data_IF_999353022671
#
_entry.id   IF_999353022671
#
_cell.length_a   1.000
_cell.length_b   1.000
_cell.length_c   1.000
_cell.angle_alpha   90.00
_cell.angle_beta   90.00
_cell.angle_gamma   90.00
#
_symmetry.space_group_name_H-M   'P 1'
#
loop_
_entity.id
_entity.type
_entity.pdbx_description
1 polymer ?
#
# COMPACT_ATOMS: atom_id res chain seq x y z
N UNK A 1 25.84 15.16 -32.55
CA UNK A 1 25.99 13.62 -31.90
C UNK A 1 24.66 14.19 -31.07
N UNK A 2 24.27 13.21 -31.06
CA UNK A 2 22.67 13.08 -30.13
C UNK A 2 22.87 12.68 -28.81
N UNK A 3 23.13 13.60 -27.60
CA UNK A 3 22.83 12.38 -26.26
C UNK A 3 22.00 11.95 -25.72
N UNK A 4 22.65 10.13 -25.74
CA UNK A 4 21.57 9.75 -25.26
C UNK A 4 20.34 10.12 -24.18
N UNK A 5 19.06 10.01 -24.10
CA UNK A 5 18.11 10.01 -23.26
C UNK A 5 18.52 9.49 -21.88
N UNK A 6 18.16 10.45 -20.75
CA UNK A 6 18.08 10.72 -19.10
C UNK A 6 17.45 9.43 -18.57
N UNK A 7 17.71 7.83 -19.27
CA UNK A 7 17.18 6.75 -19.01
C UNK A 7 17.24 6.56 -17.84
N UNK A 8 17.69 6.83 -16.68
CA UNK A 8 18.27 6.26 -15.85
C UNK A 8 17.19 6.89 -14.59
N UNK A 9 16.32 8.31 -14.99
CA UNK A 9 16.16 9.20 -14.07
C UNK A 9 14.28 8.68 -13.58
N UNK A 10 14.23 8.50 -15.48
CA UNK A 10 12.60 8.11 -15.60
C UNK A 10 12.62 6.75 -15.19
N UNK A 11 13.04 6.01 -15.58
CA UNK A 11 13.19 4.60 -14.68
C UNK A 11 12.69 4.45 -13.18
N UNK A 12 13.80 5.59 -12.42
CA UNK A 12 13.68 5.28 -11.09
C UNK A 12 12.43 5.85 -10.48
N UNK A 13 12.05 6.99 -11.00
CA UNK A 13 11.05 7.62 -11.11
C UNK A 13 9.68 6.50 -11.11
N UNK A 14 9.56 5.99 -11.94
CA UNK A 14 8.83 4.98 -12.32
C UNK A 14 8.51 3.80 -11.08
N UNK A 15 9.53 3.42 -10.76
CA UNK A 15 9.93 2.23 -9.83
C UNK A 15 9.45 2.70 -8.46
N UNK A 16 9.29 4.41 -8.16
CA UNK A 16 9.61 4.90 -6.87
C UNK A 16 7.80 4.99 -6.79
N UNK A 17 7.35 5.69 -7.67
CA UNK A 17 5.79 5.64 -7.83
C UNK A 17 5.37 4.43 -8.22
N UNK A 18 5.70 2.76 -8.40
CA UNK A 18 5.07 1.84 -8.40
C UNK A 18 4.90 1.37 -6.48
N UNK A 19 6.43 1.50 -5.92
CA UNK A 19 6.53 1.20 -4.92
C UNK A 19 5.21 1.83 -3.94
N UNK A 20 5.06 3.59 -3.87
CA UNK A 20 3.66 3.88 -3.50
C UNK A 20 2.57 3.75 -3.91
N UNK A 21 2.36 3.32 -5.10
CA UNK A 21 1.08 2.90 -5.71
C UNK A 21 0.30 1.84 -5.17
N UNK A 22 1.54 0.63 -4.91
CA UNK A 22 1.63 -0.43 -4.63
C UNK A 22 1.75 -0.58 -3.07
N UNK A 23 2.28 0.59 -2.03
CA UNK A 23 1.80 0.48 -0.75
C UNK A 23 2.94 -0.13 -0.20
N UNK A 24 3.85 -0.42 -0.66
CA UNK A 24 5.31 -0.67 -0.68
C UNK A 24 5.90 -0.11 0.24
N UNK A 25 5.97 1.44 0.49
CA UNK A 25 6.95 2.24 1.07
C UNK A 25 5.93 1.85 2.36
N UNK A 26 4.87 2.30 2.91
CA UNK A 26 4.09 1.89 3.98
C UNK A 26 4.46 0.60 4.48
N UNK A 27 4.10 -0.49 4.03
CA UNK A 27 4.51 -1.69 4.15
C UNK A 27 6.14 -1.67 4.96
N UNK A 28 7.05 -1.74 4.34
CA UNK A 28 8.65 -1.37 4.81
C UNK A 28 8.42 -0.28 6.35
N UNK A 29 7.75 0.63 6.05
CA UNK A 29 7.33 1.57 7.55
C UNK A 29 7.21 0.88 8.36
N UNK A 30 5.64 0.52 8.25
CA UNK A 30 5.48 -0.55 9.31
C UNK A 30 5.87 -1.13 9.61
N UNK A 31 6.96 -2.69 9.19
CA UNK A 31 7.63 -3.30 9.73
C UNK A 31 8.74 -2.58 10.48
N UNK A 32 9.42 -1.78 9.87
CA UNK A 32 10.55 -0.74 10.55
C UNK A 32 9.96 -0.27 11.96
N UNK A 33 9.00 -0.09 11.90
CA UNK A 33 8.29 0.49 12.88
C UNK A 33 7.36 -0.47 14.19
N UNK A 34 7.49 -1.69 13.86
CA UNK A 34 6.56 -2.46 14.07
C UNK A 34 7.54 -3.25 16.05
N UNK A 35 6.28 -3.14 16.54
CA UNK A 35 6.53 -3.67 17.94
C UNK A 35 5.53 -4.19 18.44
N UNK A 36 5.33 -5.47 19.58
CA UNK A 36 4.70 -6.21 20.11
C UNK A 36 5.36 -6.76 21.04
N UNK A 37 4.61 -7.48 21.93
CA UNK A 37 5.48 -8.43 23.67
C UNK A 37 6.39 -9.04 22.95
N UNK A 38 6.54 -10.11 22.01
CA UNK A 38 7.35 -10.84 21.44
C UNK A 38 8.47 -10.52 20.69
N UNK A 39 8.19 -9.39 20.12
CA UNK A 39 9.39 -8.58 18.69
C UNK A 39 9.18 -6.87 19.05
N UNK A 40 10.62 -6.33 18.79
CA UNK A 40 10.80 -4.89 18.71
C UNK A 40 11.81 -4.72 17.01
N UNK A 41 11.40 -4.41 16.20
CA UNK A 41 11.97 -3.58 15.47
C UNK A 41 13.27 -2.76 15.27
N UNK A 42 13.12 -2.23 16.08
CA UNK A 42 14.29 -0.71 16.65
C UNK A 42 15.28 -1.70 17.40
N UNK A 43 14.87 -2.75 18.19
CA UNK A 43 16.13 -3.32 19.13
C UNK A 43 16.79 -4.57 17.92
N UNK A 44 15.92 -4.90 17.29
CA UNK A 44 16.74 -5.78 16.07
C UNK A 44 17.29 -5.15 14.74
N UNK A 45 17.53 -3.92 14.89
CA UNK A 45 18.54 -3.42 14.27
C UNK A 45 18.66 -4.13 12.46
N UNK A 46 17.12 -4.66 12.19
CA UNK A 46 17.22 -4.97 10.82
C UNK A 46 17.96 -4.02 9.35
N UNK A 47 19.03 -4.81 8.73
CA UNK A 47 19.04 -4.28 7.53
C UNK A 47 17.81 -4.21 6.60
N UNK A 48 18.41 -3.60 5.66
CA UNK A 48 17.09 -3.18 4.64
C UNK A 48 16.94 -3.90 3.92
N UNK A 49 17.87 -5.11 3.51
CA UNK A 49 17.47 -6.73 2.84
C UNK A 49 16.60 -7.47 3.91
N UNK A 50 16.88 -7.58 5.33
CA UNK A 50 16.05 -8.40 6.06
C UNK A 50 14.58 -7.53 6.26
N UNK A 51 14.61 -5.84 5.87
CA UNK A 51 12.68 -5.47 6.02
C UNK A 51 12.50 -6.03 4.72
N UNK A 52 12.96 -5.76 3.63
CA UNK A 52 12.36 -6.47 2.37
C UNK A 52 12.06 -7.87 2.22
N UNK A 53 12.78 -8.60 2.85
CA UNK A 53 12.22 -10.42 3.08
C UNK A 53 11.43 -10.15 4.06
N UNK A 54 11.26 -10.04 5.25
CA UNK A 54 9.81 -9.89 6.28
C UNK A 54 8.96 -8.84 5.27
N UNK A 55 9.07 -8.33 4.38
CA UNK A 55 7.68 -7.64 3.50
C UNK A 55 6.96 -8.65 2.64
N UNK A 56 8.59 -9.40 1.75
CA UNK A 56 8.27 -10.29 0.77
C UNK A 56 7.63 -11.52 1.57
N UNK A 57 7.68 -12.06 2.67
CA UNK A 57 7.14 -13.29 4.01
C UNK A 57 5.78 -12.53 3.95
N UNK A 58 5.51 -11.54 4.45
CA UNK A 58 4.12 -11.10 4.54
C UNK A 58 3.05 -11.04 3.72
N UNK A 59 3.50 -10.95 2.53
CA UNK A 59 3.05 -10.80 1.27
C UNK A 59 2.67 -12.02 1.09
N UNK A 60 3.41 -12.97 0.82
CA UNK A 60 3.44 -14.77 0.48
C UNK A 60 2.36 -14.93 1.47
N UNK A 61 3.00 -14.92 2.73
CA UNK A 61 1.39 -15.71 3.87
C UNK A 61 0.31 -14.84 3.59
N UNK A 62 0.13 -13.77 3.94
CA UNK A 62 -1.35 -12.97 3.20
C UNK A 62 -1.70 -13.99 1.73
N UNK A 63 -1.24 -13.90 0.80
CA UNK A 63 -1.39 -14.78 -0.05
C UNK A 63 -2.32 -15.74 -0.07
N UNK A 64 -1.38 -16.47 0.33
CA UNK A 64 -1.61 -17.54 0.65
C UNK A 64 -2.89 -17.88 1.59
N UNK A 65 -3.05 -16.99 2.46
CA UNK A 65 -4.28 -17.38 3.59
C UNK A 65 -5.62 -16.36 3.17
N UNK A 66 -5.25 -15.64 1.76
CA UNK A 66 -6.47 -15.37 1.36
C UNK A 66 -7.86 -15.64 1.52
N UNK A 67 -8.67 -15.63 2.41
CA UNK A 67 -10.17 -16.63 2.10
C UNK A 67 -10.81 -15.72 1.30
N UNK A 68 -12.05 -16.32 0.14
CA UNK A 68 -12.62 -15.50 -0.91
C UNK A 68 -14.05 -14.51 0.11
N UNK A 69 -14.36 -15.09 1.60
CA UNK A 69 -15.11 -14.15 2.61
C UNK A 69 -14.53 -13.01 2.99
N UNK A 70 -13.10 -12.96 2.95
CA UNK A 70 -12.64 -11.54 3.56
C UNK A 70 -12.64 -10.33 2.34
N UNK A 71 -11.65 -11.11 0.66
CA UNK A 71 -12.34 -10.70 -0.50
C UNK A 71 -13.67 -10.15 -0.56
N UNK A 72 -14.54 -10.73 -0.53
CA UNK A 72 -16.22 -10.35 -0.69
C UNK A 72 -16.22 -9.54 0.16
N UNK A 73 -16.15 -9.52 1.29
CA UNK A 73 -16.51 -8.79 2.50
C UNK A 73 -15.71 -6.89 2.07
N UNK A 74 -14.28 -7.03 1.65
CA UNK A 74 -13.90 -5.89 1.19
C UNK A 74 -14.11 -5.22 0.46
N UNK A 75 -14.72 -5.90 -0.99
CA UNK A 75 -15.52 -5.52 -1.85
C UNK A 75 -16.63 -4.91 -1.66
N UNK A 76 -17.43 -5.43 -1.16
CA UNK A 76 -19.04 -4.92 -0.66
C UNK A 76 -18.74 -3.81 0.00
N UNK A 77 -17.58 -3.64 1.01
CA UNK A 77 -17.45 -2.01 1.50
C UNK A 77 -16.73 -1.26 0.82
N UNK A 78 -16.20 -1.48 -0.24
CA UNK A 78 -15.50 -0.24 -0.86
C UNK A 78 -17.20 0.03 -2.04
N UNK A 79 -18.04 -1.06 -2.68
CA UNK A 79 -19.11 -0.50 -3.18
C UNK A 79 -19.73 0.45 -2.50
N UNK A 80 -20.32 0.00 -1.01
CA UNK A 80 -21.35 0.71 -0.48
C UNK A 80 -20.32 2.65 -0.12
N UNK A 81 -19.45 2.41 0.09
CA UNK A 81 -18.89 3.66 0.12
C UNK A 81 -19.07 4.51 -1.00
N UNK A 82 -18.93 4.06 -1.81
CA UNK A 82 -18.84 4.66 -3.42
C UNK A 82 -20.43 4.98 -4.10
N UNK A 83 -21.24 4.32 -3.61
CA UNK A 83 -23.01 4.46 -3.10
C UNK A 83 -23.13 5.60 -1.85
N UNK A 84 -22.29 5.39 -1.15
CA UNK A 84 -22.86 6.45 -0.02
C UNK A 84 -22.34 7.72 -0.55
N UNK A 85 -21.09 7.85 -1.29
CA UNK A 85 -20.70 9.33 -1.64
C UNK A 85 -21.52 9.43 -2.77
N UNK A 86 -21.81 8.58 -3.70
CA UNK A 86 -23.11 9.33 -4.63
C UNK A 86 -24.14 9.37 -4.31
N UNK A 87 -24.27 9.09 -2.96
CA UNK A 87 -26.00 9.97 -2.39
C UNK A 87 -26.04 11.04 -1.64
N UNK A 88 -24.68 11.94 -1.58
CA UNK A 88 -24.46 12.99 -0.69
C UNK A 88 -24.14 14.04 -1.52
N UNK A 89 -24.94 14.43 -2.98
CA UNK A 89 -25.04 15.71 -3.68
C UNK A 89 -25.71 15.74 -4.27
N UNK A 90 -26.55 17.10 -5.26
CA UNK A 90 -27.10 17.95 -3.98
C UNK A 90 -28.42 18.75 -4.55
N UNK A 91 -29.36 18.88 -3.47
CA UNK A 91 -30.80 18.98 -3.27
C UNK A 91 -30.95 19.92 -2.43
N UNK A 92 -29.73 20.21 -1.86
CA UNK A 92 -29.60 21.84 -0.17
C UNK A 92 -29.26 22.93 -0.95
N UNK A 93 -29.96 23.20 -2.34
CA UNK A 93 -29.07 24.77 -2.69
C UNK A 93 -30.47 24.55 -3.81
N UNK A 94 -31.55 25.13 -2.94
CA UNK A 94 -32.95 25.96 -3.58
C UNK A 94 -33.27 26.87 -2.15
N UNK A 95 -32.73 27.70 -1.99
CA UNK A 95 -32.84 29.05 -1.48
C UNK A 95 -33.47 29.79 -2.77
N UNK A 96 -34.37 30.01 -3.34
CA UNK A 96 -35.32 31.50 -4.01
C UNK A 96 -35.80 31.59 -2.73
#
# INVERSE_FOLDING_TARGET
>A
MLQPPSSGSEYTRGYQQALIDFGITQLLSNIRDYSDADFDAASARMTQQELESVAVFAILRVGTNLKGSSIARYLNTLRKAKFSDNLRSPRDRTQL
#
